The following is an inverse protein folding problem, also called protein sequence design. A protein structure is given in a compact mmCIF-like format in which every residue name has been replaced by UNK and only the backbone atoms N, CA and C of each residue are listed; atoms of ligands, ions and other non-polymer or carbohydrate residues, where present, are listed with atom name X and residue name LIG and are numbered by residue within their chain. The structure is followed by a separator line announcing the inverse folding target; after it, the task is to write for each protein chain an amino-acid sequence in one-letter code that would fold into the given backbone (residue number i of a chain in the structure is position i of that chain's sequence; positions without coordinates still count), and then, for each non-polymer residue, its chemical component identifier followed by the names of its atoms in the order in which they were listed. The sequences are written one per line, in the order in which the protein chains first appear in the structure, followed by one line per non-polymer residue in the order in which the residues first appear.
data_IF_080264125456
#
_entry.id   IF_080264125456
#
_cell.length_a   1.000
_cell.length_b   1.000
_cell.length_c   1.000
_cell.angle_alpha   90.00
_cell.angle_beta   90.00
_cell.angle_gamma   90.00
#
_symmetry.space_group_name_H-M   'P 1'
#
loop_
_entity.id
_entity.type
_entity.pdbx_description
1 polymer ?
#
# COMPACT_ATOMS: atom_id res chain seq x y z
N UNK A 1 39.43 33.75 13.86
CA UNK A 1 37.77 33.90 14.01
C UNK A 1 37.09 33.58 13.01
N UNK A 2 37.34 35.07 12.43
CA UNK A 2 36.20 35.41 10.75
C UNK A 2 36.48 34.09 10.05
N UNK A 3 37.27 33.38 9.94
CA UNK A 3 37.34 32.34 8.83
C UNK A 3 36.70 31.29 9.06
N UNK A 4 36.89 30.93 10.94
CA UNK A 4 36.14 29.93 10.99
C UNK A 4 34.76 29.70 11.20
N UNK A 5 34.47 30.81 11.35
CA UNK A 5 33.33 31.56 11.54
C UNK A 5 31.91 31.04 9.63
N UNK A 6 33.01 32.00 9.08
CA UNK A 6 32.65 31.83 7.45
C UNK A 6 32.74 30.69 6.84
N UNK A 7 33.25 29.23 7.68
CA UNK A 7 33.65 28.34 7.14
C UNK A 7 32.39 27.35 7.75
N UNK A 8 31.99 27.56 9.19
CA UNK A 8 30.49 26.90 9.94
C UNK A 8 29.92 27.50 8.82
N UNK A 9 29.22 28.84 8.92
CA UNK A 9 28.25 29.37 8.26
C UNK A 9 27.96 28.57 6.50
N UNK A 10 29.38 28.53 6.12
CA UNK A 10 29.43 27.50 4.34
C UNK A 10 28.87 26.27 5.12
N UNK A 11 29.68 25.68 5.34
CA UNK A 11 29.55 24.45 5.83
C UNK A 11 27.84 23.37 6.65
N UNK A 12 27.19 25.11 6.90
CA UNK A 12 25.69 24.59 7.37
C UNK A 12 24.54 24.83 6.33
N UNK A 13 25.08 25.84 4.92
CA UNK A 13 24.02 25.66 3.57
C UNK A 13 24.88 24.58 2.80
N UNK A 14 26.10 23.85 2.75
CA UNK A 14 26.29 23.02 1.88
C UNK A 14 26.12 21.56 2.08
N UNK A 15 25.29 21.27 3.48
CA UNK A 15 25.14 19.78 3.25
C UNK A 15 26.42 18.95 3.63
N UNK A 16 27.40 19.17 4.60
CA UNK A 16 29.16 18.95 4.36
C UNK A 16 28.42 17.57 5.32
N UNK A 17 29.30 16.13 4.72
CA UNK A 17 29.69 14.91 5.33
C UNK A 17 30.60 15.40 6.91
N UNK A 18 29.90 14.07 7.67
CA UNK A 18 30.87 14.53 8.95
C UNK A 18 31.80 14.21 9.26
N UNK A 19 32.50 13.74 8.22
CA UNK A 19 33.76 13.73 8.09
C UNK A 19 34.27 12.14 8.03
N UNK A 20 35.37 11.64 7.78
CA UNK A 20 35.67 10.15 7.79
C UNK A 20 35.68 9.38 8.73
N UNK A 21 36.27 9.93 9.85
CA UNK A 21 36.54 9.91 11.65
C UNK A 21 34.96 9.55 12.08
N UNK A 22 34.23 9.87 11.63
CA UNK A 22 32.74 9.59 12.59
C UNK A 22 31.96 8.70 11.71
N UNK A 23 31.99 8.44 10.66
CA UNK A 23 31.54 7.75 9.33
C UNK A 23 32.36 6.14 9.85
N UNK A 24 33.68 6.06 9.87
CA UNK A 24 34.30 4.44 10.19
C UNK A 24 33.68 4.19 12.14
N UNK A 25 33.51 5.32 12.77
CA UNK A 25 32.90 5.04 14.01
C UNK A 25 31.61 4.40 14.69
N UNK A 26 31.04 4.89 13.42
CA UNK A 26 28.99 4.61 13.31
C UNK A 26 29.36 3.17 12.46
N UNK A 27 30.00 2.90 11.64
CA UNK A 27 30.18 1.23 10.99
C UNK A 27 30.59 0.61 12.26
N UNK A 28 31.90 1.06 13.03
CA UNK A 28 32.10 0.28 14.11
C UNK A 28 31.21 -0.72 14.45
N UNK A 29 30.30 0.62 15.48
CA UNK A 29 28.91 0.43 16.42
C UNK A 29 27.99 -0.53 15.90
N UNK A 30 27.78 -0.64 14.19
CA UNK A 30 27.14 -0.75 14.01
C UNK A 30 27.49 -2.42 13.60
N UNK A 31 28.35 -3.11 12.94
CA UNK A 31 29.21 -3.93 13.15
C UNK A 31 29.63 -4.63 14.34
N UNK A 32 29.61 -3.83 15.49
CA UNK A 32 29.70 -4.63 16.83
C UNK A 32 28.06 -5.42 17.35
N UNK A 33 27.29 -5.06 16.43
CA UNK A 33 25.79 -5.63 16.58
C UNK A 33 25.33 -6.11 15.51
N UNK A 34 26.38 -6.65 14.70
CA UNK A 34 25.75 -7.72 13.72
C UNK A 34 24.83 -7.13 12.47
N UNK A 35 24.78 -6.05 11.93
CA UNK A 35 23.91 -5.28 11.62
C UNK A 35 24.99 -4.30 10.43
N UNK A 36 23.91 -5.11 9.14
CA UNK A 36 24.70 -4.65 7.66
C UNK A 36 24.00 -3.50 7.45
N UNK A 37 24.99 -2.18 7.32
CA UNK A 37 24.65 -0.67 6.24
C UNK A 37 24.63 -1.12 5.36
N UNK A 38 23.55 -1.17 3.89
CA UNK A 38 23.93 -0.65 2.70
C UNK A 38 24.28 0.73 2.18
N UNK A 39 23.84 1.73 3.23
CA UNK A 39 24.16 3.26 2.84
C UNK A 39 24.10 3.96 4.04
N UNK A 40 25.04 4.82 4.26
CA UNK A 40 25.55 5.74 5.70
C UNK A 40 25.43 7.06 4.26
N UNK A 41 24.72 7.91 4.86
CA UNK A 41 24.70 9.54 4.73
C UNK A 41 24.87 10.33 6.30
N UNK A 42 26.10 11.06 6.28
CA UNK A 42 26.16 11.82 7.22
C UNK A 42 25.74 13.21 6.90
N UNK A 43 25.58 14.09 7.37
CA UNK A 43 25.17 15.54 7.10
C UNK A 43 25.73 16.14 8.53
N UNK A 44 26.35 17.37 8.34
CA UNK A 44 26.90 18.76 9.44
C UNK A 44 26.27 20.09 9.32
N UNK A 45 25.37 19.92 10.45
CA UNK A 45 24.86 21.37 10.23
C UNK A 45 25.32 22.14 11.40
N UNK A 46 26.14 22.84 11.24
CA UNK A 46 27.13 23.74 12.09
C UNK A 46 27.92 22.77 12.90
N UNK A 47 27.96 22.72 14.14
CA UNK A 47 28.29 22.21 15.19
C UNK A 47 27.64 20.70 15.47
N UNK A 48 26.22 20.66 14.83
CA UNK A 48 25.04 19.57 15.05
C UNK A 48 25.38 18.46 13.58
N UNK A 49 25.39 17.09 13.90
CA UNK A 49 25.63 16.00 12.77
C UNK A 49 24.15 15.45 12.97
N UNK A 50 24.24 14.73 11.66
CA UNK A 50 22.63 13.86 11.37
C UNK A 50 23.35 12.61 10.82
N UNK A 51 22.85 11.86 10.30
CA UNK A 51 22.89 10.33 10.50
C UNK A 51 21.68 10.08 9.50
N UNK A 52 21.78 9.48 8.12
CA UNK A 52 20.76 8.69 7.58
C UNK A 52 21.67 6.98 7.17
N UNK A 53 20.78 6.12 7.66
CA UNK A 53 20.93 5.13 8.05
C UNK A 53 20.30 4.45 6.80
N UNK A 54 20.75 3.31 5.87
CA UNK A 54 19.85 2.18 5.15
C UNK A 54 20.70 0.54 6.11
N UNK A 55 19.31 -0.01 6.91
CA UNK A 55 20.32 -0.93 7.15
C UNK A 55 19.16 -2.51 6.48
N UNK A 56 20.36 -3.31 6.57
CA UNK A 56 19.09 -4.65 5.98
C UNK A 56 19.32 -5.45 7.34
N UNK A 57 17.45 -6.02 7.36
CA UNK A 57 17.58 -6.56 8.14
C UNK A 57 16.56 -8.01 7.81
N UNK A 58 16.90 -9.35 7.78
CA UNK A 58 16.49 -10.38 7.07
C UNK A 58 14.41 -10.42 7.59
N UNK A 59 13.69 -10.91 6.64
CA UNK A 59 12.58 -10.43 7.06
C UNK A 59 11.80 -11.44 7.96
N UNK A 60 12.18 -12.32 8.84
CA UNK A 60 12.09 -13.52 9.92
C UNK A 60 11.44 -12.64 11.07
N UNK A 61 12.13 -11.49 10.94
CA UNK A 61 11.73 -10.35 12.19
C UNK A 61 10.44 -9.97 12.57
N UNK A 62 9.64 -9.76 13.56
CA UNK A 62 8.41 -9.27 13.85
C UNK A 62 8.90 -7.86 13.38
N UNK A 63 7.89 -7.33 13.23
CA UNK A 63 7.54 -5.45 13.20
C UNK A 63 8.45 -4.76 14.80
N UNK A 64 7.78 -5.67 15.55
CA UNK A 64 8.06 -5.40 16.80
C UNK A 64 9.57 -5.22 17.22
N UNK A 65 10.16 -6.43 16.76
CA UNK A 65 11.79 -6.88 17.05
C UNK A 65 12.40 -5.92 16.73
N UNK A 66 12.09 -6.14 14.95
CA UNK A 66 12.92 -4.77 14.33
C UNK A 66 13.09 -3.53 14.62
N UNK A 67 12.39 -2.86 15.39
CA UNK A 67 11.91 -1.15 15.98
C UNK A 67 12.53 -1.27 16.92
N UNK A 68 12.86 -2.29 17.66
CA UNK A 68 13.51 -2.69 19.33
C UNK A 68 14.87 -2.96 18.55
N UNK A 69 15.17 -2.99 17.58
CA UNK A 69 16.81 -3.43 17.28
C UNK A 69 17.05 -1.87 16.79
N UNK A 70 16.56 -1.53 15.98
CA UNK A 70 16.48 0.44 15.25
C UNK A 70 16.99 1.22 16.63
N UNK A 71 16.08 1.18 17.49
CA UNK A 71 15.86 1.84 18.70
C UNK A 71 17.42 1.89 19.66
N UNK A 72 17.53 0.58 19.48
CA UNK A 72 18.97 0.50 20.64
C UNK A 72 19.82 0.65 19.81
N UNK A 73 20.35 0.38 18.28
CA UNK A 73 21.53 1.15 17.36
C UNK A 73 21.11 2.43 17.67
N UNK A 74 19.92 3.26 17.23
CA UNK A 74 20.22 4.47 17.73
C UNK A 74 20.49 5.36 18.68
N UNK A 75 19.85 5.20 20.48
CA UNK A 75 20.62 4.96 21.07
C UNK A 75 21.80 4.95 21.60
N UNK A 76 22.49 4.22 21.02
CA UNK A 76 24.14 3.75 20.94
C UNK A 76 25.08 4.41 20.63
N UNK A 77 24.76 4.75 19.31
CA UNK A 77 25.18 6.24 18.21
C UNK A 77 24.85 7.08 19.04
N UNK A 78 23.79 8.01 19.77
CA UNK A 78 23.81 9.12 20.35
C UNK A 78 24.62 9.16 21.85
N UNK A 79 24.72 7.90 22.29
CA UNK A 79 25.46 8.30 23.62
C UNK A 79 27.12 8.08 22.90
N UNK A 80 27.86 7.32 22.03
CA UNK A 80 28.78 7.40 21.90
C UNK A 80 29.34 8.55 20.76
N UNK A 81 28.47 9.07 20.15
CA UNK A 81 28.91 10.24 19.41
C UNK A 81 28.23 12.05 20.01
N UNK A 82 28.98 12.17 20.34
CA UNK A 82 27.86 13.79 21.91
C UNK A 82 27.96 14.45 20.49
N UNK A 83 28.10 14.98 19.72
CA UNK A 83 27.54 15.93 18.18
C UNK A 83 26.71 15.39 17.66
N UNK A 84 26.18 13.96 17.81
CA UNK A 84 24.88 13.44 16.68
C UNK A 84 23.86 13.64 17.63
N UNK A 85 22.98 14.56 17.24
CA UNK A 85 21.19 15.22 17.21
C UNK A 85 20.26 13.88 16.77
N UNK A 86 20.49 13.36 15.48
CA UNK A 86 19.36 13.06 15.35
C UNK A 86 20.07 11.42 14.25
N UNK A 87 19.26 10.44 14.13
CA UNK A 87 19.35 9.16 13.60
C UNK A 87 18.21 8.83 12.71
N UNK A 88 18.41 8.89 11.61
CA UNK A 88 17.19 8.39 10.91
C UNK A 88 17.58 7.09 10.25
N UNK A 89 17.09 5.76 11.13
CA UNK A 89 17.41 4.21 10.13
C UNK A 89 16.11 4.31 9.40
N UNK A 90 16.53 3.41 7.98
CA UNK A 90 15.94 2.78 7.01
C UNK A 90 16.09 1.41 6.94
N UNK A 91 14.65 0.69 7.62
CA UNK A 91 15.09 -1.38 7.20
C UNK A 91 14.53 -1.30 5.73
N UNK A 92 15.61 -1.78 4.99
CA UNK A 92 15.25 -2.33 4.03
C UNK A 92 14.93 -4.06 4.33
N UNK A 93 13.45 -4.36 4.29
CA UNK A 93 13.40 -6.28 4.09
C UNK A 93 13.84 -6.61 2.96
N UNK A 94 14.31 -7.66 2.55
CA UNK A 94 14.62 -8.49 1.15
C UNK A 94 13.23 -9.25 1.13
N UNK A 95 12.90 -9.00 -0.01
CA UNK A 95 11.80 -9.70 -0.53
C UNK A 95 10.45 -9.09 0.10
N UNK A 96 9.87 -8.00 -0.22
CA UNK A 96 8.16 -8.39 -0.53
C UNK A 96 8.11 -9.17 -1.83
N UNK A 97 8.10 -10.40 -1.88
CA UNK A 97 7.49 -11.19 -2.90
C UNK A 97 5.71 -10.39 -2.87
N UNK A 98 5.72 -9.67 -3.80
CA UNK A 98 4.19 -9.24 -4.14
C UNK A 98 3.80 -10.71 -5.07
N UNK A 99 3.28 -11.05 -4.39
CA UNK A 99 2.62 -12.08 -4.74
C UNK A 99 1.45 -11.35 -5.29
N UNK A 100 1.81 -11.43 -6.71
CA UNK A 100 0.81 -10.44 -7.83
C UNK A 100 0.17 -11.93 -8.69
N UNK A 101 -0.99 -11.40 -8.35
CA UNK A 101 -2.41 -13.00 -8.25
C UNK A 101 -2.17 -12.31 -10.27
N UNK A 102 -1.77 -13.39 -11.35
CA UNK A 102 -1.76 -13.59 -12.30
C UNK A 102 -3.05 -14.36 -12.66
N UNK A 103 -4.65 -13.69 -12.99
CA UNK A 103 -5.41 -14.82 -12.97
C UNK A 103 -5.36 -15.65 -14.36
N UNK A 104 -5.11 -16.98 -14.10
CA UNK A 104 -4.59 -18.43 -15.07
C UNK A 104 -5.44 -18.15 -16.31
N UNK A 105 -6.43 -17.16 -16.59
CA UNK A 105 -7.16 -16.78 -18.00
C UNK A 105 -6.69 -16.76 -18.95
N UNK A 106 -5.01 -16.35 -18.91
CA UNK A 106 -4.62 -16.36 -20.52
C UNK A 106 -3.80 -17.85 -21.11
N UNK A 107 -3.98 -18.53 -19.93
CA UNK A 107 -3.27 -20.22 -20.27
C UNK A 107 -4.45 -21.15 -20.84
N UNK A 108 -5.58 -20.83 -21.36
CA UNK A 108 -7.32 -21.01 -21.49
C UNK A 108 -7.86 -20.51 -22.59
N UNK A 109 -7.21 -19.28 -23.07
CA UNK A 109 -7.63 -18.54 -24.39
C UNK A 109 -6.99 -19.43 -25.76
N UNK A 110 -7.46 -19.56 -26.92
CA UNK A 110 -7.32 -20.13 -27.96
C UNK A 110 -6.03 -18.96 -28.23
N UNK A 111 -4.97 -19.51 -28.76
CA UNK A 111 -3.97 -18.43 -29.52
C UNK A 111 -4.70 -17.62 -30.34
N UNK A 112 -5.22 -16.99 -30.56
CA UNK A 112 -5.39 -15.88 -31.02
C UNK A 112 -6.03 -14.15 -30.93
N UNK A 113 -6.04 -14.11 -29.45
CA UNK A 113 -6.65 -12.45 -28.84
C UNK A 113 -5.81 -11.98 -28.38
N UNK A 114 -4.32 -12.33 -28.68
CA UNK A 114 -3.09 -11.49 -28.38
C UNK A 114 -2.58 -10.60 -29.39
N UNK A 115 -3.24 -9.40 -29.45
CA UNK A 115 -2.49 -7.91 -30.07
C UNK A 115 -3.27 -7.10 -29.81
N UNK A 116 -2.32 -5.80 -29.27
CA UNK A 116 -2.86 -4.68 -28.92
C UNK A 116 -3.91 -4.08 -29.75
N UNK A 117 -4.94 -3.52 -29.16
CA UNK A 117 -5.79 -2.21 -29.53
C UNK A 117 -6.69 -1.85 -28.25
N UNK A 118 -6.04 -0.34 -28.06
CA UNK A 118 -5.68 0.20 -26.98
C UNK A 118 -7.50 0.41 -26.80
N UNK A 119 -7.75 -0.06 -25.37
CA UNK A 119 -9.06 0.30 -24.75
C UNK A 119 -9.82 1.27 -24.92
N UNK A 120 -9.86 1.83 -26.02
CA UNK A 120 -10.01 3.50 -26.45
C UNK A 120 -11.66 3.44 -26.00
N UNK A 121 -11.84 4.50 -25.72
CA UNK A 121 -13.05 4.78 -24.46
C UNK A 121 -13.98 5.14 -26.07
N UNK A 122 -15.18 4.16 -26.23
CA UNK A 122 -15.98 4.02 -26.82
C UNK A 122 -17.41 3.42 -26.19
N UNK A 123 -17.77 4.61 -25.06
CA UNK A 123 -19.21 4.37 -24.32
C UNK A 123 -19.88 4.70 -25.62
N UNK A 124 -20.46 3.63 -26.56
CA UNK A 124 -21.56 3.85 -26.66
C UNK A 124 -22.40 2.79 -26.34
N UNK A 125 -23.24 3.80 -25.52
CA UNK A 125 -24.40 2.94 -24.87
C UNK A 125 -25.23 2.45 -25.57
N UNK A 126 -25.20 1.00 -25.70
CA UNK A 126 -26.29 -0.33 -26.07
C UNK A 126 -26.43 -1.19 -24.59
N UNK A 127 -27.65 0.26 -24.02
CA UNK A 127 -28.67 -0.25 -23.28
C UNK A 127 -29.82 0.08 -24.31
N UNK A 128 -29.35 -1.43 -25.58
CA UNK A 128 -30.81 -1.89 -26.35
C UNK A 128 -31.41 -2.84 -25.05
N UNK A 129 -32.13 -2.09 -24.35
CA UNK A 129 -33.11 -2.74 -23.57
C UNK A 129 -33.93 -2.28 -23.05
N UNK A 130 -34.90 -0.67 -22.96
CA UNK A 130 -36.14 -0.47 -22.82
C UNK A 130 -37.12 -1.89 -22.26
N UNK A 131 -36.86 -2.45 -21.01
CA UNK A 131 -37.55 -2.78 -20.49
C UNK A 131 -38.24 -2.35 -20.01
N UNK A 132 -39.76 -1.98 -20.50
CA UNK A 132 -40.61 -0.97 -21.33
C UNK A 132 -41.83 -0.84 -19.35
N UNK A 133 -41.54 -1.84 -18.74
CA UNK A 133 -42.65 -1.95 -17.60
C UNK A 133 -41.56 -1.87 -16.35
N UNK A 134 -40.76 -1.45 -16.11
CA UNK A 134 -40.21 -1.59 -14.46
C UNK A 134 -40.11 -0.52 -14.25
N UNK A 135 -42.08 -0.13 -13.50
CA UNK A 135 -42.16 0.99 -12.58
C UNK A 135 -41.69 0.60 -11.56
N UNK A 136 -39.86 1.41 -11.23
CA UNK A 136 -39.45 1.31 -9.62
C UNK A 136 -40.45 2.30 -8.70
N UNK A 137 -41.61 0.98 -8.07
CA UNK A 137 -41.61 1.64 -6.91
C UNK A 137 -41.48 0.80 -5.68
N UNK A 138 -39.94 1.66 -5.45
CA UNK A 138 -39.33 1.56 -4.40
C UNK A 138 -38.30 0.12 -4.10
N UNK A 139 -37.33 0.37 -2.81
CA UNK A 139 -36.64 -0.77 -2.58
C UNK A 139 -37.16 -1.63 -1.46
N UNK A 140 -38.78 -1.10 -1.35
CA UNK A 140 -39.90 -2.43 -0.32
C UNK A 140 -41.48 -2.40 -0.74
N UNK A 141 -41.66 -3.78 -0.64
CA UNK A 141 -43.09 -3.94 -1.08
C UNK A 141 -43.18 -5.68 -1.07
N UNK A 142 -44.22 -6.33 -1.67
CA UNK A 142 -44.69 -7.62 -1.87
C UNK A 142 -44.40 -8.20 -3.22
N UNK A 143 -44.02 -9.17 -3.28
CA UNK A 143 -43.83 -10.04 -4.76
C UNK A 143 -45.46 -11.00 -5.03
N UNK A 144 -46.49 -10.67 -5.34
CA UNK A 144 -47.58 -11.71 -5.46
C UNK A 144 -48.12 -12.58 -6.55
N UNK A 145 -48.33 -13.60 -6.47
CA UNK A 145 -48.53 -14.85 -7.50
C UNK A 145 -50.40 -14.43 -8.15
N UNK A 146 -50.04 -13.76 -9.55
CA UNK A 146 -51.75 -13.57 -9.76
C UNK A 146 -53.09 -14.67 -10.34
N UNK A 147 -52.02 -15.81 -9.44
CA UNK A 147 -53.04 -17.14 -9.91
C UNK A 147 -53.86 -18.12 -8.42
N UNK A 148 -52.75 -17.58 -7.31
CA UNK A 148 -53.29 -18.61 -6.11
C UNK A 148 -52.63 -16.89 -4.57
N UNK A 149 -52.55 -15.56 -4.95
CA UNK A 149 -52.21 -14.99 -4.42
C UNK A 149 -51.51 -14.63 -3.34
N UNK A 150 -50.42 -15.83 -3.43
CA UNK A 150 -49.57 -15.84 -2.62
C UNK A 150 -48.50 -14.55 -2.28
N UNK A 151 -48.01 -14.08 -1.28
CA UNK A 151 -47.28 -12.87 -0.86
C UNK A 151 -45.68 -13.46 -0.34
N UNK A 152 -45.19 -12.87 -0.89
CA UNK A 152 -43.59 -12.61 -0.18
C UNK A 152 -43.03 -11.23 -0.52
N UNK A 153 -42.09 -11.22 0.41
CA UNK A 153 -41.36 -9.87 0.55
C UNK A 153 -40.41 -9.42 -0.74
N UNK A 154 -40.36 -8.61 -1.08
CA UNK A 154 -39.39 -8.32 -2.28
C UNK A 154 -37.91 -8.05 -1.88
N UNK A 155 -37.74 -8.71 -2.35
CA UNK A 155 -35.81 -8.75 -2.34
C UNK A 155 -35.35 -7.51 -3.01
N UNK A 156 -34.45 -6.69 -2.56
CA UNK A 156 -34.39 -5.60 -3.36
C UNK A 156 -32.85 -6.28 -4.25
N UNK A 157 -32.66 -5.83 -5.60
CA UNK A 157 -31.83 -6.02 -6.59
C UNK A 157 -32.10 -7.13 -7.54
N UNK A 158 -33.67 -8.10 -6.86
CA UNK A 158 -33.97 -9.06 -8.03
C UNK A 158 -35.22 -8.84 -8.38
N UNK A 159 -36.03 -8.59 -9.59
CA UNK A 159 -37.51 -8.59 -9.93
C UNK A 159 -38.40 -9.47 -9.39
N UNK A 160 -39.61 -9.48 -9.04
CA UNK A 160 -40.78 -10.22 -9.08
C UNK A 160 -40.72 -11.13 -9.94
N UNK A 161 -40.65 -10.62 -11.34
CA UNK A 161 -40.77 -11.56 -12.82
C UNK A 161 -39.67 -12.38 -12.77
N UNK A 162 -39.07 -12.73 -11.44
CA UNK A 162 -37.28 -13.69 -11.62
C UNK A 162 -38.02 -14.56 -10.73
N UNK A 163 -38.82 -14.50 -9.78
CA UNK A 163 -39.35 -15.10 -8.80
C UNK A 163 -40.24 -16.52 -9.30
N UNK A 164 -40.16 -17.47 -8.84
CA UNK A 164 -41.52 -18.62 -9.00
C UNK A 164 -42.34 -18.96 -7.93
N UNK A 165 -43.30 -19.08 -7.96
CA UNK A 165 -44.69 -19.24 -6.94
C UNK A 165 -44.16 -20.82 -6.84
N UNK A 166 -44.02 -20.82 -4.92
CA UNK A 166 -44.20 -22.33 -4.93
C UNK A 166 -45.86 -22.97 -4.98
N UNK A 167 -46.76 -22.73 -4.87
CA UNK A 167 -48.16 -22.97 -5.06
C UNK A 167 -48.30 -23.41 -6.95
N UNK A 168 -48.64 -22.43 -7.62
CA UNK A 168 -48.91 -22.31 -9.09
C UNK A 168 -48.22 -22.32 -9.80
N UNK A 169 -46.40 -22.35 -9.64
CA UNK A 169 -45.25 -22.51 -10.56
C UNK A 169 -45.17 -21.21 -11.51
N UNK A 170 -45.98 -19.85 -11.65
CA UNK A 170 -46.03 -18.96 -12.43
C UNK A 170 -45.20 -17.72 -12.02
N UNK A 171 -44.59 -17.12 -12.70
CA UNK A 171 -44.00 -15.48 -12.23
C UNK A 171 -44.70 -14.68 -11.37
N UNK A 172 -44.19 -14.16 -10.80
CA UNK A 172 -44.76 -13.45 -9.28
C UNK A 172 -44.62 -12.19 -10.29
N UNK A 173 -45.56 -11.21 -9.70
CA UNK A 173 -46.30 -9.75 -10.25
C UNK A 173 -45.96 -8.80 -9.08
N UNK A 174 -45.23 -7.88 -9.06
CA UNK A 174 -45.25 -6.68 -7.96
C UNK A 174 -46.28 -6.26 -7.89
N UNK A 175 -47.10 -5.84 -6.14
CA UNK A 175 -48.26 -5.56 -5.98
C UNK A 175 -48.37 -4.01 -6.14
#
# INVERSE_FOLDING_TARGET
EAFSLGKEAADSLLDVSAGPEIEEKIKEIAQAQGIRIENLKTQKKGSAITANLEITLPSHFKVEEATKISEGLREKLLKAIGSLIYVAIQIKSHEIETDFYRPVFSRFLPSGLGRGRGFGWQRQGRFEGKIKEAVGRGPGGYCVCPNCHYKVEHQPGIPCSTLICPNCKTKLTRE
#
